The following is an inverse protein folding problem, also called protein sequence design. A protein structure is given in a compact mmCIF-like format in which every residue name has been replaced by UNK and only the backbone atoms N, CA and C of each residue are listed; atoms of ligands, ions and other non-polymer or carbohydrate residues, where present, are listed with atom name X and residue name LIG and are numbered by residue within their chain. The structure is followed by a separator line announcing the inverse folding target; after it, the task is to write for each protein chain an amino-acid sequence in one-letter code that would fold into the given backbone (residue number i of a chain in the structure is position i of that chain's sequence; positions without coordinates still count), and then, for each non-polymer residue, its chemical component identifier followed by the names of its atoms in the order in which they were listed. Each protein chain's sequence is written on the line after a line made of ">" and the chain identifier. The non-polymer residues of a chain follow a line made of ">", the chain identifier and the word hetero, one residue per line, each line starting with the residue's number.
data_IF_469820028396
#
_entry.id   IF_469820028396
#
_cell.length_a   1.000
_cell.length_b   1.000
_cell.length_c   1.000
_cell.angle_alpha   90.00
_cell.angle_beta   90.00
_cell.angle_gamma   90.00
#
_symmetry.space_group_name_H-M   'P 1'
#
loop_
_entity.id
_entity.type
_entity.pdbx_description
1 polymer ?
#
# COMPACT_ATOMS: atom_id res chain seq x y z
N UNK A 1 -5.86 22.68 17.62
CA UNK A 1 -5.64 22.72 15.95
C UNK A 1 -5.73 21.14 16.18
N UNK A 2 -7.29 20.83 15.77
CA UNK A 2 -8.11 19.85 15.31
C UNK A 2 -6.74 19.26 13.67
N UNK A 3 -6.09 18.35 13.92
CA UNK A 3 -5.62 17.56 13.05
C UNK A 3 -6.62 17.34 11.87
N UNK A 4 -6.18 17.35 10.27
CA UNK A 4 -7.05 17.08 9.41
C UNK A 4 -7.09 15.79 9.06
N UNK A 5 -6.24 14.62 9.61
CA UNK A 5 -6.87 12.94 9.67
C UNK A 5 -8.57 13.07 10.57
N UNK A 6 -8.59 13.75 11.73
CA UNK A 6 -9.65 14.01 12.09
C UNK A 6 -10.73 14.55 11.28
N UNK A 7 -10.47 15.72 9.92
CA UNK A 7 -11.48 16.04 9.39
C UNK A 7 -12.26 15.15 8.39
N UNK A 8 -11.21 14.36 8.11
CA UNK A 8 -11.33 13.16 7.15
C UNK A 8 -12.50 12.02 7.73
N UNK A 9 -12.45 11.72 8.89
CA UNK A 9 -13.21 11.13 9.30
C UNK A 9 -14.66 11.51 10.17
N UNK A 10 -14.47 12.85 9.90
CA UNK A 10 -15.90 14.05 10.23
C UNK A 10 -16.04 13.85 8.93
N UNK A 11 -15.57 13.50 8.01
CA UNK A 11 -16.24 14.20 6.50
C UNK A 11 -17.09 12.73 6.26
N UNK A 12 -16.53 12.23 6.03
CA UNK A 12 -17.74 10.73 6.25
C UNK A 12 -18.77 10.55 7.13
N UNK A 13 -18.88 11.26 8.31
CA UNK A 13 -19.47 11.51 9.26
C UNK A 13 -20.41 12.50 8.57
N UNK A 14 -20.05 13.35 7.80
CA UNK A 14 -21.13 14.24 7.20
C UNK A 14 -21.54 13.94 6.03
N UNK A 15 -21.22 12.70 4.92
CA UNK A 15 -21.84 12.36 4.10
C UNK A 15 -22.70 11.66 3.95
N UNK A 16 -22.44 10.89 4.98
CA UNK A 16 -23.40 9.65 5.32
C UNK A 16 -24.68 9.73 6.10
N UNK A 17 -24.45 11.60 6.55
CA UNK A 17 -25.39 11.94 7.55
C UNK A 17 -27.11 11.72 6.35
N UNK A 18 -27.42 11.31 5.15
CA UNK A 18 -28.08 11.55 3.99
C UNK A 18 -28.54 10.11 2.96
N UNK A 19 -28.89 9.06 3.81
CA UNK A 19 -29.17 7.98 3.25
C UNK A 19 -29.82 7.82 1.92
N UNK A 20 -30.87 8.90 2.25
CA UNK A 20 -31.86 8.70 1.21
C UNK A 20 -31.43 9.04 -0.41
N UNK A 21 -30.51 9.17 -0.93
CA UNK A 21 -29.94 9.02 -2.10
C UNK A 21 -29.00 7.62 -2.83
N UNK A 22 -29.04 6.63 -1.73
CA UNK A 22 -28.05 5.64 -2.45
C UNK A 22 -29.63 4.68 -3.04
N UNK A 23 -29.86 4.80 -3.85
CA UNK A 23 -30.31 3.36 -5.07
C UNK A 23 -29.53 2.38 -5.08
N UNK A 24 -29.79 1.32 -4.85
CA UNK A 24 -28.60 0.35 -5.56
C UNK A 24 -28.76 0.09 -6.90
N UNK A 25 -27.90 0.30 -7.56
CA UNK A 25 -28.05 0.27 -9.15
C UNK A 25 -27.61 -1.12 -9.38
N UNK A 26 -28.12 -2.03 -9.83
CA UNK A 26 -28.64 -3.49 -10.21
C UNK A 26 -28.17 -3.55 -11.50
N UNK A 27 -26.91 -3.28 -12.09
CA UNK A 27 -26.30 -3.43 -13.18
C UNK A 27 -24.86 -4.76 -13.18
N UNK A 28 -25.24 -5.29 -13.94
CA UNK A 28 -23.52 -6.72 -14.29
C UNK A 28 -22.85 -6.11 -14.20
N UNK A 29 -21.27 -6.57 -13.78
CA UNK A 29 -20.28 -5.49 -13.54
C UNK A 29 -19.47 -5.65 -15.07
N UNK A 30 -18.71 -4.86 -15.69
CA UNK A 30 -17.97 -4.85 -16.98
C UNK A 30 -16.82 -5.61 -16.88
N UNK A 31 -16.56 -7.00 -17.87
CA UNK A 31 -15.69 -7.28 -18.43
C UNK A 31 -13.91 -7.50 -17.36
N UNK A 32 -14.24 -6.09 -16.74
CA UNK A 32 -13.13 -6.28 -15.82
C UNK A 32 -13.33 -7.15 -14.35
N UNK A 33 -14.53 -6.99 -13.97
CA UNK A 33 -14.87 -7.98 -12.78
C UNK A 33 -14.33 -8.81 -13.10
N UNK A 34 -14.57 -9.67 -14.28
CA UNK A 34 -14.00 -10.75 -14.65
C UNK A 34 -12.68 -11.33 -14.44
N UNK A 35 -11.89 -10.65 -15.06
CA UNK A 35 -10.54 -10.32 -14.84
C UNK A 35 -10.36 -10.93 -13.14
N UNK A 36 -10.61 -9.31 -12.63
CA UNK A 36 -9.81 -9.58 -11.39
C UNK A 36 -11.31 -10.23 -10.46
N UNK A 37 -11.91 -11.17 -10.36
CA UNK A 37 -12.72 -12.18 -10.33
C UNK A 37 -12.09 -13.80 -10.32
N UNK A 38 -11.37 -13.89 -11.13
CA UNK A 38 -10.44 -14.93 -11.77
C UNK A 38 -9.55 -14.63 -11.01
N UNK A 39 -8.77 -13.41 -10.40
CA UNK A 39 -7.57 -13.19 -9.94
C UNK A 39 -7.96 -13.22 -8.50
N UNK A 40 -9.41 -13.67 -7.99
CA UNK A 40 -9.94 -13.35 -7.18
C UNK A 40 -10.15 -14.99 -6.29
N UNK A 41 -10.44 -15.78 -7.42
CA UNK A 41 -11.45 -17.06 -7.20
C UNK A 41 -9.96 -18.11 -7.15
N UNK A 42 -8.68 -17.78 -7.03
CA UNK A 42 -7.84 -18.81 -7.03
C UNK A 42 -6.93 -19.51 -8.43
N UNK A 43 -7.82 -19.25 -9.47
CA UNK A 43 -7.66 -19.69 -10.54
C UNK A 43 -5.84 -19.76 -10.96
N UNK A 44 -5.17 -20.65 -11.15
CA UNK A 44 -3.86 -20.64 -11.40
C UNK A 44 -3.67 -19.21 -12.40
N UNK A 45 -3.66 -17.68 -12.05
CA UNK A 45 -3.40 -16.96 -13.34
C UNK A 45 -2.04 -17.65 -13.86
N UNK A 46 -2.45 -17.67 -15.27
CA UNK A 46 -1.59 -18.05 -16.56
C UNK A 46 -0.21 -17.07 -16.37
N UNK A 47 1.09 -17.80 -15.77
CA UNK A 47 2.08 -17.36 -15.11
C UNK A 47 3.25 -16.73 -16.53
N UNK A 48 2.25 -16.93 -17.44
CA UNK A 48 3.09 -16.29 -18.72
C UNK A 48 2.97 -15.03 -19.46
N UNK A 49 2.08 -14.27 -18.37
CA UNK A 49 2.00 -12.73 -18.37
C UNK A 49 3.26 -12.07 -17.67
N UNK A 50 4.21 -11.53 -17.97
CA UNK A 50 5.43 -11.24 -17.97
C UNK A 50 5.57 -9.73 -17.16
N UNK A 51 4.70 -9.80 -16.22
CA UNK A 51 4.68 -8.79 -15.16
C UNK A 51 5.16 -9.14 -13.91
N UNK A 52 5.98 -9.72 -13.23
CA UNK A 52 6.72 -10.90 -12.57
C UNK A 52 5.88 -10.19 -11.57
N UNK A 53 5.46 -11.45 -10.20
CA UNK A 53 4.88 -11.15 -9.19
C UNK A 53 5.60 -10.27 -8.00
N UNK A 54 4.20 -9.63 -7.34
CA UNK A 54 5.11 -8.71 -6.67
C UNK A 54 4.31 -8.66 -5.00
N UNK A 55 5.51 -9.46 -4.28
CA UNK A 55 5.09 -9.46 -2.59
C UNK A 55 4.84 -8.22 -2.39
N UNK A 56 3.54 -8.29 -1.91
CA UNK A 56 2.92 -7.24 -1.00
C UNK A 56 2.74 -8.03 0.62
N UNK A 57 3.32 -7.26 1.47
CA UNK A 57 2.90 -7.60 3.25
C UNK A 57 2.23 -6.87 3.99
N UNK A 58 1.78 -7.31 4.67
CA UNK A 58 1.78 -6.50 5.60
C UNK A 58 2.85 -6.06 6.60
N UNK A 59 2.53 -4.72 6.96
CA UNK A 59 3.68 -4.26 7.67
C UNK A 59 3.06 -4.07 9.54
N UNK A 60 4.35 -4.00 9.97
CA UNK A 60 4.00 -3.93 11.62
C UNK A 60 4.42 -2.38 12.28
N UNK A 61 4.81 -2.65 13.70
CA UNK A 61 5.35 -0.85 14.19
C UNK A 61 6.72 -1.07 13.82
N UNK A 62 7.83 -1.95 13.84
CA UNK A 62 8.98 -2.71 13.12
C UNK A 62 9.28 -1.87 12.18
N UNK A 63 8.52 -1.56 10.74
CA UNK A 63 8.82 -0.90 9.83
C UNK A 63 8.47 0.00 9.84
N UNK A 64 8.27 1.08 11.07
CA UNK A 64 7.95 2.63 10.86
C UNK A 64 9.12 3.30 10.65
N UNK A 65 10.22 3.16 10.72
CA UNK A 65 11.43 3.96 10.10
C UNK A 65 11.58 3.57 8.73
N UNK A 66 11.44 2.38 7.87
CA UNK A 66 11.06 2.53 5.99
C UNK A 66 9.61 3.06 5.54
N UNK A 67 8.88 3.00 6.26
CA UNK A 67 8.03 3.89 5.73
C UNK A 67 7.73 5.30 6.11
N UNK A 68 8.58 5.78 7.24
CA UNK A 68 9.21 7.40 7.18
C UNK A 68 10.03 7.35 5.99
N UNK A 69 11.20 6.77 5.72
CA UNK A 69 11.95 6.64 4.46
C UNK A 69 11.86 6.83 2.91
N UNK A 70 10.45 6.03 3.23
CA UNK A 70 9.90 6.20 1.99
C UNK A 70 8.56 7.50 1.82
N UNK A 71 8.06 7.90 2.81
CA UNK A 71 7.18 8.82 2.26
C UNK A 71 8.16 10.60 2.48
N UNK A 72 9.27 10.15 3.24
CA UNK A 72 10.13 11.52 2.93
C UNK A 72 10.91 11.85 1.59
N UNK A 73 10.30 10.08 0.76
CA UNK A 73 11.63 10.32 -0.36
C UNK A 73 10.64 10.99 -1.71
N UNK A 74 9.27 10.54 -1.35
CA UNK A 74 8.36 11.77 -2.46
C UNK A 74 8.40 12.73 -2.36
N UNK A 75 8.48 13.39 -3.74
CA UNK A 75 8.61 14.91 -4.40
C UNK A 75 7.25 15.36 -4.29
N UNK A 76 7.36 16.90 -3.61
CA UNK A 76 6.02 17.51 -3.00
C UNK A 76 5.14 17.76 -3.81
N UNK A 77 5.12 17.11 -5.36
CA UNK A 77 3.72 16.97 -6.23
C UNK A 77 3.25 15.29 -5.76
N UNK A 78 4.09 14.15 -4.92
CA UNK A 78 3.39 13.01 -5.16
C UNK A 78 3.06 13.46 -3.29
N UNK A 79 3.76 14.05 -2.36
CA UNK A 79 3.23 14.54 -1.26
C UNK A 79 2.04 15.27 -1.02
N UNK A 80 1.64 15.87 -1.76
CA UNK A 80 0.32 16.96 -2.51
C UNK A 80 -0.82 16.23 -2.49
N UNK A 81 -0.40 14.98 -3.69
CA UNK A 81 -1.70 14.23 -4.33
C UNK A 81 -1.24 12.89 -3.25
N UNK A 82 -0.66 12.81 -2.32
CA UNK A 82 -1.39 11.43 -1.60
C UNK A 82 -1.91 12.14 0.14
N UNK A 83 -1.70 13.22 0.26
CA UNK A 83 -1.77 13.95 1.55
C UNK A 83 -2.99 14.78 1.22
N UNK A 84 -3.64 15.24 -0.07
CA UNK A 84 -4.20 16.09 -0.03
C UNK A 84 -4.04 17.51 0.13
N UNK A 85 -2.19 18.39 0.53
CA UNK A 85 -1.77 19.17 0.93
C UNK A 85 -0.21 18.92 1.08
N UNK A 86 0.05 20.59 0.83
CA UNK A 86 1.56 19.89 1.04
C UNK A 86 2.10 19.94 2.29
N UNK A 87 2.47 18.53 2.18
CA UNK A 87 3.12 17.74 3.75
C UNK A 87 4.51 17.79 3.32
N UNK A 88 5.18 18.85 4.94
CA UNK A 88 6.37 18.82 5.36
C UNK A 88 6.63 17.92 5.93
N UNK A 89 8.14 17.82 6.45
CA UNK A 89 8.40 16.59 6.89
C UNK A 89 7.88 16.45 8.05
N UNK A 90 7.67 17.29 8.90
CA UNK A 90 7.15 17.59 10.23
C UNK A 90 5.65 16.56 10.39
N UNK A 91 4.96 17.29 9.13
CA UNK A 91 3.54 16.35 8.97
C UNK A 91 3.73 15.05 8.56
N UNK A 92 5.14 14.35 8.08
CA UNK A 92 4.96 13.45 7.59
C UNK A 92 5.28 12.36 8.79
N UNK A 93 6.34 12.97 9.60
CA UNK A 93 6.57 12.03 10.78
C UNK A 93 5.68 12.08 11.62
N UNK A 94 4.80 13.00 11.84
CA UNK A 94 3.49 12.78 12.94
C UNK A 94 2.53 12.02 12.13
N UNK A 95 2.73 11.97 11.22
CA UNK A 95 1.82 11.00 10.36
C UNK A 95 1.85 9.49 10.66
N UNK A 96 3.48 9.53 10.80
CA UNK A 96 3.72 7.84 10.80
C UNK A 96 3.82 7.32 11.85
N UNK A 97 4.32 8.48 13.45
CA UNK A 97 3.68 8.32 14.59
C UNK A 97 2.43 8.17 15.09
N UNK A 98 1.85 8.61 14.55
CA UNK A 98 0.04 8.74 14.73
C UNK A 98 -0.71 6.99 13.74
N UNK A 99 0.53 5.97 12.85
CA UNK A 99 -0.16 4.87 12.53
C UNK A 99 -0.90 3.97 13.39
N UNK A 100 -1.70 3.20 13.48
CA UNK A 100 -2.42 2.43 14.53
C UNK A 100 -2.27 1.24 14.20
N UNK A 101 -1.24 0.63 14.34
CA UNK A 101 -1.11 -0.83 13.64
C UNK A 101 -2.14 -2.12 14.17
N UNK A 102 -2.89 -1.41 15.34
CA UNK A 102 -3.89 -2.66 15.87
C UNK A 102 -5.01 -2.44 15.29
N UNK A 103 -5.76 -1.35 14.79
CA UNK A 103 -6.91 -1.07 14.03
C UNK A 103 -6.90 -1.06 12.92
N UNK A 104 -5.47 -0.45 11.79
CA UNK A 104 -5.50 -0.34 10.70
C UNK A 104 -4.48 -1.47 10.17
N UNK A 105 -4.66 -1.59 9.02
CA UNK A 105 -3.75 -2.05 7.70
C UNK A 105 -2.98 -1.93 6.76
N UNK A 106 -1.65 -1.65 6.76
CA UNK A 106 -0.92 -1.23 6.33
C UNK A 106 0.16 -2.20 5.26
N UNK A 107 0.36 -2.23 3.98
CA UNK A 107 0.88 -2.80 2.97
C UNK A 107 1.80 -2.20 2.85
N UNK A 108 2.82 -2.84 2.42
CA UNK A 108 4.43 -2.57 1.51
C UNK A 108 4.97 -3.24 0.99
N UNK A 109 5.51 -2.97 -0.11
CA UNK A 109 6.44 -3.75 -1.43
C UNK A 109 7.74 -3.17 -0.70
N UNK A 110 8.74 -4.11 -0.60
CA UNK A 110 10.10 -3.90 -0.85
C UNK A 110 10.82 -4.04 -2.01
N UNK A 111 11.96 -3.72 -2.36
CA UNK A 111 12.82 -4.05 -3.37
C UNK A 111 14.06 -4.91 -3.03
N UNK A 112 14.55 -5.39 -3.64
CA UNK A 112 16.03 -6.41 -3.16
C UNK A 112 16.93 -5.84 -2.34
N UNK A 113 17.09 -4.34 -2.16
CA UNK A 113 17.66 -3.49 -1.04
C UNK A 113 16.79 -3.51 0.21
N UNK A 114 15.77 -4.01 0.36
CA UNK A 114 14.78 -3.84 1.53
C UNK A 114 14.20 -2.33 1.75
N UNK A 115 14.07 -1.43 0.70
CA UNK A 115 13.80 -0.69 1.13
C UNK A 115 12.05 -0.69 0.73
N UNK A 116 11.02 0.49 1.15
CA UNK A 116 9.89 0.28 0.94
C UNK A 116 9.65 1.44 -0.08
N UNK A 117 9.30 0.55 -1.26
CA UNK A 117 8.72 1.55 -2.72
C UNK A 117 7.74 1.90 -3.04
N UNK A 118 6.50 1.27 -2.09
CA UNK A 118 5.36 0.97 -2.00
C UNK A 118 4.43 0.71 -1.01
N UNK A 119 3.58 1.72 -0.16
CA UNK A 119 2.95 1.18 0.70
C UNK A 119 1.00 1.47 0.61
N UNK A 120 0.36 0.91 1.10
CA UNK A 120 -0.81 1.25 0.89
C UNK A 120 -1.68 1.36 2.70
N UNK A 121 -2.06 2.34 3.10
CA UNK A 121 -2.65 1.92 4.40
C UNK A 121 -4.37 2.49 4.71
N UNK A 122 -4.77 1.32 4.88
CA UNK A 122 -6.17 0.61 4.82
C UNK A 122 -6.40 1.33 6.11
N UNK A 123 -7.33 2.36 6.42
CA UNK A 123 -7.51 2.86 7.71
C UNK A 123 -9.14 2.45 7.98
N UNK A 124 -9.10 2.31 9.18
CA UNK A 124 -10.83 1.63 9.45
C UNK A 124 -11.43 2.62 10.51
N UNK A 125 -12.86 3.17 10.59
CA UNK A 125 -13.66 3.50 10.97
C UNK A 125 -14.13 3.64 12.38
N UNK A 126 -13.32 4.37 13.65
CA UNK A 126 -13.34 4.23 14.86
C UNK A 126 -15.14 4.84 15.11
N UNK A 127 -16.21 5.24 14.18
CA UNK A 127 -17.21 5.07 15.07
C UNK A 127 -18.09 3.89 14.53
N UNK A 128 -18.35 3.21 15.86
CA UNK A 128 -19.72 2.11 15.38
C UNK A 128 -20.48 2.32 14.33
N UNK A 129 -20.71 3.35 13.86
CA UNK A 129 -21.64 3.67 12.78
C UNK A 129 -20.89 3.31 11.58
N UNK A 130 -19.90 3.36 11.62
CA UNK A 130 -18.99 3.15 10.38
C UNK A 130 -17.99 1.90 10.50
N UNK A 131 -18.51 1.08 11.03
CA UNK A 131 -17.82 -0.13 11.67
C UNK A 131 -17.66 -0.58 10.23
N UNK A 132 -18.42 -0.72 9.41
CA UNK A 132 -18.18 -1.26 7.98
C UNK A 132 -17.26 -0.71 6.76
N UNK A 133 -16.61 0.88 7.30
CA UNK A 133 -16.18 1.80 6.42
C UNK A 133 -15.07 1.44 6.66
N UNK A 134 -13.92 1.46 5.62
CA UNK A 134 -12.26 1.99 5.96
C UNK A 134 -11.85 2.64 4.32
N UNK A 135 -11.03 3.72 4.68
CA UNK A 135 -10.77 4.60 3.84
C UNK A 135 -8.90 4.10 3.16
N UNK A 136 -8.84 4.05 1.91
CA UNK A 136 -7.70 3.98 1.59
C UNK A 136 -6.94 5.09 0.87
N UNK A 137 -5.32 4.81 1.26
CA UNK A 137 -4.40 5.53 1.00
C UNK A 137 -3.03 4.88 0.15
N UNK A 138 -2.79 5.29 -1.11
CA UNK A 138 -1.65 4.82 -1.39
C UNK A 138 -0.59 5.73 -1.96
N UNK A 139 0.61 5.22 -1.93
CA UNK A 139 2.27 6.00 -2.46
C UNK A 139 2.77 4.67 -2.92
N UNK A 140 3.87 5.03 -4.27
CA UNK A 140 4.23 4.61 -4.88
C UNK A 140 5.64 5.08 -5.16
N UNK A 141 7.04 5.04 -5.47
CA UNK A 141 8.28 5.73 -4.89
C UNK A 141 8.37 5.43 -6.71
N UNK A 142 9.04 6.59 -7.59
CA UNK A 142 9.11 7.69 -9.04
C UNK A 142 9.48 6.17 -9.70
N UNK A 143 10.40 5.69 -9.41
CA UNK A 143 11.13 4.65 -9.79
C UNK A 143 10.29 3.47 -9.91
N UNK A 144 9.02 2.91 -9.38
CA UNK A 144 8.53 2.25 -9.68
C UNK A 144 7.14 1.95 -10.20
N UNK A 145 6.74 3.40 -10.32
CA UNK A 145 5.32 3.66 -11.04
C UNK A 145 5.25 3.14 -12.73
N UNK A 146 4.32 2.89 -13.02
CA UNK A 146 3.82 2.31 -14.75
C UNK A 146 4.06 0.92 -14.86
N UNK A 147 4.45 0.34 -13.97
CA UNK A 147 4.03 -1.02 -13.08
C UNK A 147 3.13 -1.70 -12.68
N UNK A 148 1.94 -0.51 -12.25
CA UNK A 148 0.61 -1.44 -12.46
C UNK A 148 0.82 -1.57 -10.54
N UNK A 149 1.85 -1.10 -9.53
CA UNK A 149 1.94 -1.60 -8.41
C UNK A 149 1.33 -0.56 -7.69
N UNK A 150 0.31 0.38 -7.70
CA UNK A 150 -0.93 1.07 -7.39
C UNK A 150 -1.71 0.37 -6.85
N UNK A 151 -2.42 -0.48 -8.44
CA UNK A 151 -3.24 -0.90 -8.56
C UNK A 151 -3.42 -2.62 -7.77
N UNK A 152 -2.37 -3.09 -7.84
CA UNK A 152 -2.03 -4.31 -6.74
C UNK A 152 -2.13 -3.86 -5.67
N UNK A 153 -1.73 -3.18 -4.99
CA UNK A 153 -2.05 -2.56 -3.69
C UNK A 153 -3.42 -2.39 -3.36
N UNK A 154 -3.79 -1.62 -4.20
CA UNK A 154 -5.41 -1.41 -3.89
C UNK A 154 -6.21 -2.60 -4.03
N UNK A 155 -5.89 -3.51 -4.98
CA UNK A 155 -6.14 -4.93 -4.66
C UNK A 155 -6.33 -6.02 -3.78
N UNK A 156 -5.08 -5.53 -2.72
CA UNK A 156 -4.63 -6.33 -1.69
C UNK A 156 -5.78 -5.72 -0.64
N UNK A 157 -5.80 -4.67 -0.63
CA UNK A 157 -5.96 -3.82 0.49
C UNK A 157 -8.15 -3.68 -0.22
N UNK A 158 -8.60 -3.77 -1.20
CA UNK A 158 -9.99 -4.64 -1.53
C UNK A 158 -9.95 -5.67 -0.81
N UNK A 159 -9.31 -6.86 -1.24
CA UNK A 159 -9.95 -8.27 -0.76
C UNK A 159 -9.11 -8.36 1.28
N UNK A 160 -8.62 -7.57 1.51
CA UNK A 160 -8.16 -7.63 2.80
C UNK A 160 -9.61 -6.67 3.11
N UNK A 161 -10.38 -5.43 3.01
CA UNK A 161 -11.10 -4.83 3.83
C UNK A 161 -12.44 -5.81 3.98
N UNK A 162 -12.70 -6.44 2.57
CA UNK A 162 -13.90 -7.40 2.57
C UNK A 162 -13.91 -8.71 3.36
N UNK A 163 -12.51 -9.02 3.78
CA UNK A 163 -12.52 -10.32 4.83
C UNK A 163 -12.74 -9.88 6.01
N UNK A 164 -12.82 -8.31 6.57
CA UNK A 164 -12.87 -7.82 7.59
C UNK A 164 -14.63 -7.63 7.58
N UNK A 165 -15.33 -7.55 6.97
CA UNK A 165 -16.14 -7.41 6.88
C UNK A 165 -16.52 -6.14 6.51
N UNK A 166 -15.64 -4.92 5.73
CA UNK A 166 -15.95 -3.60 4.95
C UNK A 166 -16.90 -3.48 4.19
N UNK A 167 -18.04 -3.41 4.02
CA UNK A 167 -19.09 -3.01 2.99
C UNK A 167 -18.76 -1.47 2.23
N UNK A 168 -18.60 -0.57 2.83
CA UNK A 168 -17.91 0.61 2.34
C UNK A 168 -16.56 1.05 2.09
N UNK A 169 -15.99 1.24 0.71
CA UNK A 169 -14.04 1.62 0.59
C UNK A 169 -14.51 2.85 0.05
N UNK A 170 -13.60 3.40 1.49
CA UNK A 170 -13.67 5.18 0.58
C UNK A 170 -12.21 5.34 -0.31
N UNK A 171 -12.21 5.91 -0.84
CA UNK A 171 -10.81 6.70 -1.54
C UNK A 171 -10.83 8.49 -1.90
N UNK A 172 -10.26 8.99 -0.88
CA UNK A 172 -10.25 10.23 -0.81
C UNK A 172 -8.72 10.80 -1.65
N UNK A 173 -9.20 11.58 -3.02
CA UNK A 173 -8.46 11.93 -3.80
C UNK A 173 -8.36 13.76 -4.56
N UNK A 174 -7.53 14.31 -4.80
CA UNK A 174 -7.17 15.07 -5.34
C UNK A 174 -8.09 14.89 -6.72
N UNK A 175 -8.95 15.87 -7.76
CA UNK A 175 -9.58 15.63 -8.77
C UNK A 175 -8.47 15.57 -10.00
N UNK A 176 -7.11 16.30 -9.99
CA UNK A 176 -5.77 15.94 -10.99
C UNK A 176 -5.35 14.65 -10.67
N UNK A 177 -5.77 13.81 -9.80
CA UNK A 177 -4.90 12.16 -8.91
C UNK A 177 -5.74 11.40 -10.09
N UNK A 178 -5.09 12.33 -11.81
CA UNK A 178 -5.46 10.98 -12.53
C UNK A 178 -5.09 9.31 -12.37
N UNK A 179 -4.31 8.69 -12.03
CA UNK A 179 -3.53 7.84 -11.63
C UNK A 179 -4.41 7.08 -10.63
N UNK A 180 -4.79 8.06 -9.24
CA UNK A 180 -5.39 7.10 -8.25
C UNK A 180 -7.31 6.94 -8.94
N UNK A 181 -7.99 8.20 -9.20
CA UNK A 181 -9.09 7.90 -10.26
C UNK A 181 -9.29 6.88 -11.01
N UNK A 182 -7.91 6.38 -12.17
CA UNK A 182 -7.93 5.45 -12.54
C UNK A 182 -8.06 4.18 -11.62
N UNK A 183 -7.35 3.53 -11.21
CA UNK A 183 -7.59 2.63 -10.24
C UNK A 183 -8.93 2.64 -9.94
N UNK A 184 -9.40 3.37 -9.32
CA UNK A 184 -11.04 3.12 -8.47
C UNK A 184 -12.04 3.23 -9.38
N UNK A 185 -11.65 3.68 -10.71
CA UNK A 185 -12.56 3.24 -11.56
C UNK A 185 -12.57 2.17 -12.79
N UNK A 186 -11.38 1.44 -12.53
CA UNK A 186 -10.81 0.40 -13.04
C UNK A 186 -11.50 -0.93 -12.22
N UNK A 187 -11.49 -0.47 -11.06
CA UNK A 187 -12.90 -1.59 -9.63
C UNK A 187 -13.72 -1.41 -9.72
N UNK A 188 -14.50 -0.25 -10.40
CA UNK A 188 -15.82 -0.15 -10.25
C UNK A 188 -16.18 0.45 -9.33
N UNK A 189 -15.22 1.81 -8.77
CA UNK A 189 -15.73 2.72 -8.04
C UNK A 189 -16.93 3.77 -8.23
N UNK A 190 -17.44 4.37 -7.94
CA UNK A 190 -18.42 5.54 -8.29
C UNK A 190 -17.80 6.90 -7.87
N UNK A 191 -17.29 7.89 -8.58
CA UNK A 191 -16.61 8.80 -8.90
C UNK A 191 -16.85 10.00 -8.83
N UNK A 192 -17.31 10.80 -7.52
CA UNK A 192 -17.75 12.02 -7.16
C UNK A 192 -16.78 13.29 -7.27
N UNK A 193 -16.85 14.50 -8.07
CA UNK A 193 -16.22 15.52 -7.92
C UNK A 193 -16.69 16.88 -7.16
N UNK A 194 -15.98 17.40 -6.53
CA UNK A 194 -16.45 18.34 -5.74
C UNK A 194 -15.25 19.24 -5.79
N UNK A 195 -15.33 20.21 -6.82
CA UNK A 195 -14.09 21.10 -7.15
C UNK A 195 -13.00 20.56 -7.23
N UNK A 196 -11.87 20.98 -6.26
CA UNK A 196 -10.55 20.28 -6.36
C UNK A 196 -10.47 19.16 -5.98
N UNK A 197 -11.51 18.48 -5.10
CA UNK A 197 -11.46 17.03 -4.46
C UNK A 197 -12.21 16.32 -5.07
N UNK A 198 -11.96 15.10 -5.11
CA UNK A 198 -12.59 13.82 -5.60
C UNK A 198 -12.70 12.29 -4.58
N UNK A 199 -13.94 12.40 -4.26
CA UNK A 199 -14.43 11.27 -3.59
C UNK A 199 -14.84 9.68 -4.25
N UNK A 200 -14.25 8.70 -4.17
CA UNK A 200 -14.69 7.38 -4.64
C UNK A 200 -15.27 6.64 -3.61
N UNK A 201 -16.11 6.03 -3.73
CA UNK A 201 -16.71 4.57 -3.02
C UNK A 201 -16.73 3.58 -4.05
N UNK A 202 -16.55 2.34 -3.24
CA UNK A 202 -16.77 1.04 -4.06
C UNK A 202 -17.80 0.35 -2.71
N UNK A 203 -18.77 -0.04 -3.39
CA UNK A 203 -18.88 -0.96 -2.34
C UNK A 203 -18.61 -2.69 -2.44
N UNK A 204 -17.95 -3.46 -1.65
CA UNK A 204 -18.12 -4.70 -1.48
C UNK A 204 -18.76 -5.50 -1.47
N UNK A 205 -18.82 -6.71 -2.04
CA UNK A 205 -19.36 -7.77 -2.05
C UNK A 205 -19.01 -8.55 -0.79
N UNK A 206 -19.55 -9.22 0.07
CA UNK A 206 -19.45 -10.24 0.94
C UNK A 206 -18.20 -11.30 0.63
N UNK A 207 -17.85 -11.39 2.20
CA UNK A 207 -16.23 -12.39 1.82
C UNK A 207 -16.99 -13.70 1.46
N UNK A 208 -16.25 -14.32 0.52
CA UNK A 208 -16.26 -15.46 0.50
C UNK A 208 -14.81 -16.89 1.11
N UNK A 209 -15.16 -18.08 1.05
CA UNK A 209 -14.60 -18.89 1.82
C UNK A 209 -13.01 -18.84 1.26
N UNK A 210 -13.30 -18.28 -0.59
CA UNK A 210 -12.00 -18.42 -1.44
C UNK A 210 -10.91 -16.94 -1.58
N UNK A 211 -11.70 -16.24 -1.20
CA UNK A 211 -11.18 -14.76 -0.64
C UNK A 211 -10.26 -14.73 0.18
N UNK A 212 -10.91 -15.73 1.87
CA UNK A 212 -10.03 -15.70 2.36
C UNK A 212 -8.78 -16.39 2.87
N UNK A 213 -8.95 -17.49 2.39
CA UNK A 213 -7.91 -18.58 1.57
C UNK A 213 -6.54 -17.92 0.51
N UNK A 214 -7.31 -17.21 -0.21
CA UNK A 214 -6.25 -16.37 -0.93
C UNK A 214 -5.28 -15.26 -0.62
N UNK A 215 -6.48 -14.86 0.47
CA UNK A 215 -5.22 -13.79 1.28
C UNK A 215 -4.57 -14.25 2.25
N UNK A 216 -4.95 -15.41 2.61
CA UNK A 216 -3.74 -16.42 3.72
C UNK A 216 -2.65 -16.71 3.09
N UNK A 217 -2.87 -17.40 1.83
CA UNK A 217 -1.88 -17.60 0.64
C UNK A 217 -0.94 -16.31 0.86
N UNK A 218 -1.83 -15.03 0.27
CA UNK A 218 -0.67 -14.24 -0.08
C UNK A 218 -0.02 -13.32 0.90
N UNK A 219 -0.42 -13.39 1.81
CA UNK A 219 0.49 -13.51 3.04
C UNK A 219 1.75 -14.15 3.52
N UNK A 220 1.08 -15.55 3.54
CA UNK A 220 2.76 -16.43 3.80
C UNK A 220 3.61 -16.37 2.03
N UNK A 221 3.10 -16.18 1.43
CA UNK A 221 4.07 -16.36 0.52
C UNK A 221 5.06 -14.60 0.40
N UNK A 222 4.25 -13.83 0.55
CA UNK A 222 5.14 -12.33 1.02
C UNK A 222 5.84 -12.26 2.11
N UNK A 223 5.94 -13.11 3.11
CA UNK A 223 6.33 -13.04 3.85
C UNK A 223 7.88 -14.25 3.58
N UNK A 224 7.64 -15.31 3.14
CA UNK A 224 8.98 -16.22 2.46
C UNK A 224 10.00 -15.31 1.85
N UNK A 225 9.03 -14.78 0.64
CA UNK A 225 10.17 -13.51 -0.13
C UNK A 225 10.68 -12.55 0.61
N UNK A 226 10.22 -12.20 1.42
CA UNK A 226 10.87 -11.33 2.63
C UNK A 226 11.94 -11.72 3.43
N UNK A 227 11.88 -12.76 4.41
CA UNK A 227 12.92 -13.73 4.27
C UNK A 227 13.70 -13.91 3.80
N UNK A 228 13.82 -13.91 2.86
CA UNK A 228 14.90 -14.71 1.61
C UNK A 228 15.55 -13.04 1.66
N UNK A 229 15.14 -12.17 1.08
CA UNK A 229 15.62 -10.84 0.54
C UNK A 229 16.36 -10.45 2.10
N UNK A 230 15.60 -10.77 2.97
CA UNK A 230 16.40 -10.14 4.54
C UNK A 230 18.11 -11.50 4.60
N UNK A 231 17.82 -12.93 4.52
CA UNK A 231 19.43 -13.44 4.30
C UNK A 231 20.02 -12.90 3.29
N UNK A 232 20.00 -12.62 2.17
CA UNK A 232 20.45 -12.58 0.91
C UNK A 232 21.35 -10.82 1.02
N UNK A 233 20.53 -10.11 1.87
CA UNK A 233 20.95 -9.08 2.45
C UNK A 233 21.92 -9.32 3.05
N UNK A 234 21.95 -9.81 4.34
CA UNK A 234 22.69 -10.26 5.60
C UNK A 234 24.14 -11.13 5.09
N UNK A 235 23.86 -11.87 3.95
CA UNK A 235 25.00 -12.37 3.34
C UNK A 235 25.88 -11.55 2.50
N UNK A 236 25.21 -11.09 1.59
CA UNK A 236 25.99 -9.68 1.10
C UNK A 236 26.94 -8.56 2.08
N UNK A 237 26.12 -8.45 3.17
CA UNK A 237 26.82 -7.71 4.08
C UNK A 237 28.24 -8.20 4.81
N UNK A 238 28.26 -9.31 4.78
CA UNK A 238 28.82 -10.71 5.34
C UNK A 238 30.02 -10.48 4.69
N UNK A 239 29.88 -11.28 3.10
CA UNK A 239 30.60 -11.00 2.34
C UNK A 239 31.62 -9.63 1.85
N UNK A 240 31.05 -8.43 2.33
CA UNK A 240 31.31 -6.97 1.77
C UNK A 240 32.83 -7.06 2.88
N UNK A 241 32.40 -7.25 4.13
CA UNK A 241 33.16 -7.71 5.67
C UNK A 241 34.23 -8.17 5.50
N UNK A 242 34.43 -9.58 5.14
CA UNK A 242 35.40 -10.17 4.54
C UNK A 242 36.05 -9.94 3.57
N UNK A 243 35.89 -9.04 2.66
CA UNK A 243 36.71 -8.63 1.44
C UNK A 243 37.19 -7.39 2.27
N UNK A 244 36.72 -6.28 2.93
CA UNK A 244 37.65 -5.39 3.32
C UNK A 244 38.35 -5.90 4.17
N UNK A 245 38.08 -6.68 5.29
CA UNK A 245 39.43 -7.38 6.28
C UNK A 245 40.60 -8.27 5.09
N UNK A 246 40.09 -8.80 4.46
CA UNK A 246 41.38 -9.34 3.05
C UNK A 246 42.07 -8.51 2.22
N UNK A 247 41.45 -7.08 2.02
CA UNK A 247 42.21 -5.96 1.53
C UNK A 247 42.74 -5.81 3.00
N UNK A 248 42.84 -5.37 4.14
CA UNK A 248 42.98 -4.61 5.00
C UNK A 248 44.35 -5.63 5.56
N UNK A 249 43.99 -6.72 5.25
CA UNK A 249 45.32 -7.87 5.39
C UNK A 249 46.63 -8.13 4.59
N UNK A 250 46.22 -7.61 3.60
CA UNK A 250 47.29 -7.70 2.16
C UNK A 250 47.93 -6.39 1.91
N UNK A 251 47.25 -5.18 2.27
CA UNK A 251 47.96 -3.75 2.80
C UNK A 251 48.86 -4.22 4.03
N UNK A 252 48.35 -4.54 5.08
CA UNK A 252 49.57 -4.73 6.50
C UNK A 252 50.68 -5.33 6.02
N UNK A 253 50.43 -6.33 4.80
CA UNK A 253 51.54 -7.38 4.48
C UNK A 253 52.59 -6.84 3.63
N UNK A 254 52.31 -5.73 2.72
CA UNK A 254 52.87 -5.22 1.94
C UNK A 254 53.62 -3.66 2.18
N UNK A 255 53.16 -3.55 3.70
CA UNK A 255 53.80 -2.47 4.52
C UNK A 255 54.70 -3.07 5.48
N UNK A 256 54.89 -3.87 5.66
CA UNK A 256 55.93 -5.16 6.43
C UNK A 256 56.99 -5.94 6.03
N UNK A 257 56.80 -6.01 4.31
CA UNK A 257 58.43 -6.65 3.73
C UNK A 257 58.98 -5.32 3.61
N UNK A 258 60.49 -5.61 4.45
CA UNK A 258 61.53 -4.50 4.72
C UNK A 258 61.93 -5.00 3.56
N UNK A 259 62.27 -4.76 2.39
CA UNK A 259 62.91 -5.39 1.18
C UNK A 259 62.18 -4.89 -0.06
N UNK A 260 62.18 -3.75 0.00
CA UNK A 260 61.76 -2.63 -1.38
C UNK A 260 62.29 -1.55 -1.33
#
# INVERSE_FOLDING_TARGET
>A
MRSKCGKTLDFIHNQLSHPSKMKPNNTQPPGFWRRLWLNLSGAPADLSNDRGWVPIRALSPRHRPRILAHLLALSDNDRYLRFGYPATNEHIERYVEGLNFGRDEIFGVFNRRLQLVGMAHLAFSIDPKWSTCAEFGVSVAASQRGRGMGGRLFARAVTYARNQGVHMFFIHALSENAAMLKIARNAGARVERDGSESEAYLTLPEATLDSQVSGLLQDRMAEIDYQLKLQAKQFREWLSTMQEVREGVREARHHSDPRA
#
